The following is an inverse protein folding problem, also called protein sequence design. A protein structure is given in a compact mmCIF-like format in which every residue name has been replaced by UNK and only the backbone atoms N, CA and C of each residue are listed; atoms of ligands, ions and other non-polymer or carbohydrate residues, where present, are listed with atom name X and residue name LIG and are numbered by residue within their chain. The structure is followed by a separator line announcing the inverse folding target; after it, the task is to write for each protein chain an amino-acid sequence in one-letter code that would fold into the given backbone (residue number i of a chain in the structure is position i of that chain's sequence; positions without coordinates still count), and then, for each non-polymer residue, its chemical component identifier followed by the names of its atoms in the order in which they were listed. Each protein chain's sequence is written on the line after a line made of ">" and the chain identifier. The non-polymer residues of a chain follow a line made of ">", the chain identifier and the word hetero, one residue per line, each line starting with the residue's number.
data_IF_206059862564
#
_entry.id   IF_206059862564
#
_cell.length_a   1.000
_cell.length_b   1.000
_cell.length_c   1.000
_cell.angle_alpha   90.00
_cell.angle_beta   90.00
_cell.angle_gamma   90.00
#
_symmetry.space_group_name_H-M   'P 1'
#
loop_
_entity.id
_entity.type
_entity.pdbx_description
1 polymer ?
#
# COMPACT_ATOMS: atom_id res chain seq x y z
N UNK A 1 6.25 -27.31 5.60
CA UNK A 1 7.56 -26.68 6.78
C UNK A 1 7.29 -27.71 8.17
N UNK A 2 8.65 -28.06 8.26
CA UNK A 2 8.79 -29.30 9.48
C UNK A 2 8.92 -28.48 10.80
N UNK A 3 8.25 -28.70 11.66
CA UNK A 3 9.06 -28.53 13.15
C UNK A 3 7.76 -27.34 13.80
N UNK A 4 6.80 -26.86 13.36
CA UNK A 4 5.51 -26.63 13.96
C UNK A 4 4.57 -27.50 14.61
N UNK A 5 4.04 -27.57 15.82
CA UNK A 5 3.29 -28.08 16.35
C UNK A 5 1.84 -28.62 15.98
N UNK A 6 1.27 -27.51 14.91
CA UNK A 6 0.11 -27.39 14.19
C UNK A 6 0.38 -27.83 12.67
N UNK A 7 1.50 -28.19 12.64
CA UNK A 7 1.61 -29.25 11.50
C UNK A 7 1.44 -30.99 11.75
N UNK A 8 1.05 -31.52 13.26
CA UNK A 8 1.16 -32.61 13.65
C UNK A 8 -0.20 -32.63 14.23
N UNK A 9 -0.88 -31.80 14.26
CA UNK A 9 -2.54 -31.59 14.89
C UNK A 9 -3.58 -32.76 13.73
N UNK A 10 -4.07 -33.48 14.44
CA UNK A 10 -5.14 -34.34 13.95
C UNK A 10 -6.16 -33.20 13.22
N UNK A 11 -6.53 -33.55 12.18
CA UNK A 11 -8.17 -33.00 11.41
C UNK A 11 -7.47 -31.87 10.77
N UNK A 12 -6.38 -31.88 9.86
CA UNK A 12 -6.02 -31.01 9.02
C UNK A 12 -7.13 -30.76 7.89
N UNK A 13 -7.18 -29.29 7.98
CA UNK A 13 -8.15 -28.64 6.71
C UNK A 13 -7.69 -29.41 5.39
N UNK A 14 -8.34 -29.82 4.27
CA UNK A 14 -8.02 -30.04 3.30
C UNK A 14 -7.11 -28.75 2.73
N UNK A 15 -5.77 -28.80 2.10
CA UNK A 15 -5.14 -27.53 1.46
C UNK A 15 -5.83 -27.04 0.33
N UNK A 16 -6.79 -27.78 -0.92
CA UNK A 16 -7.81 -26.82 -1.51
C UNK A 16 -8.72 -26.13 -0.84
N UNK A 17 -9.25 -26.56 0.05
CA UNK A 17 -10.47 -25.75 0.79
C UNK A 17 -10.19 -24.05 1.90
N UNK A 18 -8.62 -24.62 1.86
CA UNK A 18 -7.39 -23.24 2.84
C UNK A 18 -7.21 -22.14 1.37
N UNK A 19 -6.95 -22.94 0.40
CA UNK A 19 -6.43 -22.12 -0.50
C UNK A 19 -8.45 -21.18 -0.88
N UNK A 20 -8.69 -22.08 -1.23
CA UNK A 20 -10.57 -21.67 -1.41
C UNK A 20 -10.92 -20.56 -0.62
N UNK A 21 -10.50 -20.56 0.46
CA UNK A 21 -11.02 -19.82 2.10
C UNK A 21 -10.02 -18.42 1.31
N UNK A 22 -8.50 -18.69 1.22
CA UNK A 22 -7.72 -17.88 1.04
C UNK A 22 -8.41 -16.62 0.32
N UNK A 23 -8.62 -17.23 -0.79
CA UNK A 23 -8.47 -16.10 -2.30
C UNK A 23 -10.36 -15.59 -1.85
N UNK A 24 -11.54 -16.36 -1.30
CA UNK A 24 -12.82 -16.17 -0.63
C UNK A 24 -12.34 -14.61 0.13
N UNK A 25 -11.71 -14.72 1.12
CA UNK A 25 -10.97 -13.44 1.99
C UNK A 25 -10.51 -12.56 1.61
N UNK A 26 -9.40 -12.71 1.06
CA UNK A 26 -8.80 -11.73 0.26
C UNK A 26 -9.28 -10.86 -0.96
N UNK A 27 -10.25 -11.56 -2.04
CA UNK A 27 -10.94 -10.96 -2.88
C UNK A 27 -11.98 -9.93 -2.07
N UNK A 28 -12.61 -10.29 -0.33
CA UNK A 28 -13.70 -9.30 -0.07
C UNK A 28 -12.64 -8.16 1.31
N UNK A 29 -11.13 -8.60 1.37
CA UNK A 29 -10.16 -7.98 1.79
C UNK A 29 -9.90 -6.44 1.25
N UNK A 30 -10.00 -7.04 -0.46
CA UNK A 30 -9.62 -6.04 -1.56
C UNK A 30 -10.36 -5.04 -1.61
N UNK A 31 -11.54 -5.37 -1.66
CA UNK A 31 -12.58 -4.56 -1.87
C UNK A 31 -12.96 -3.56 -0.96
N UNK A 32 -12.62 -4.18 0.51
CA UNK A 32 -12.82 -3.07 1.88
C UNK A 32 -11.27 -2.18 1.90
N UNK A 33 -10.20 -2.26 1.23
CA UNK A 33 -8.67 -1.85 1.15
C UNK A 33 -9.17 -0.28 0.07
N UNK A 34 -9.99 -1.19 -1.21
CA UNK A 34 -9.90 0.21 -1.98
C UNK A 34 -11.27 1.37 -1.54
N UNK A 35 -12.19 0.55 -1.08
CA UNK A 35 -13.34 1.86 -0.54
C UNK A 35 -12.09 2.49 0.49
N UNK A 36 -11.59 2.03 1.35
CA UNK A 36 -10.53 2.88 2.16
C UNK A 36 -9.59 3.89 1.56
N UNK A 37 -8.86 3.36 0.60
CA UNK A 37 -7.98 4.41 -0.29
C UNK A 37 -8.68 5.39 -1.16
N UNK A 38 -9.37 5.01 -1.85
CA UNK A 38 -10.67 5.98 -2.51
C UNK A 38 -10.97 6.75 -1.67
N UNK A 39 -11.48 6.72 -0.21
CA UNK A 39 -11.87 7.89 0.27
C UNK A 39 -10.81 8.98 0.96
N UNK A 40 -9.26 8.65 0.48
CA UNK A 40 -7.97 9.63 0.64
C UNK A 40 -8.19 10.39 -0.48
N UNK A 41 -9.08 10.13 -1.67
CA UNK A 41 -8.57 11.00 -2.83
C UNK A 41 -9.37 12.27 -2.49
N UNK A 42 -9.33 13.50 -2.60
CA UNK A 42 -9.08 15.09 -2.50
C UNK A 42 -8.20 15.23 -1.51
N UNK A 43 -7.98 14.41 -0.33
CA UNK A 43 -6.94 14.49 0.75
C UNK A 43 -5.52 15.03 0.91
N UNK A 44 -5.17 15.89 1.35
CA UNK A 44 -3.69 15.58 1.94
C UNK A 44 -3.03 15.01 2.80
N UNK A 45 -2.51 14.44 2.44
CA UNK A 45 -1.50 12.97 3.41
C UNK A 45 0.38 13.72 3.78
N UNK A 46 0.21 13.35 4.44
CA UNK A 46 1.89 13.11 4.59
C UNK A 46 2.74 11.91 3.96
N UNK A 47 3.90 12.50 3.04
CA UNK A 47 4.37 11.10 2.64
C UNK A 47 5.86 11.59 3.03
N UNK A 48 6.51 10.11 3.38
CA UNK A 48 7.87 10.23 3.88
C UNK A 48 8.42 9.70 2.10
N UNK A 49 9.58 10.86 1.33
CA UNK A 49 9.80 9.90 0.21
C UNK A 49 10.72 8.82 0.71
N UNK A 50 10.84 7.31 0.05
CA UNK A 50 11.40 6.68 0.05
C UNK A 50 13.11 6.85 -1.50
N UNK A 51 12.16 7.01 -2.63
CA UNK A 51 13.12 7.19 -3.73
C UNK A 51 12.40 7.57 -4.77
N UNK A 52 13.55 8.26 -5.61
CA UNK A 52 13.77 9.33 -6.83
C UNK A 52 14.22 8.61 -7.75
N UNK A 53 13.35 8.71 -8.74
CA UNK A 53 14.26 7.78 -10.00
C UNK A 53 13.53 8.65 -11.14
N UNK A 54 13.92 7.84 -12.12
CA UNK A 54 12.79 8.93 -13.43
C UNK A 54 11.88 8.46 -14.23
N UNK A 55 11.27 7.95 -12.68
CA UNK A 55 9.62 7.67 -13.32
C UNK A 55 9.10 8.63 -12.60
N UNK A 56 9.79 9.12 -11.53
CA UNK A 56 9.34 10.17 -10.38
C UNK A 56 9.19 9.87 -8.98
N UNK A 57 8.63 10.46 -8.04
CA UNK A 57 8.60 10.60 -6.48
C UNK A 57 7.99 8.86 -6.02
N UNK A 58 8.80 8.14 -5.60
CA UNK A 58 8.14 7.45 -4.62
C UNK A 58 8.41 7.12 -3.40
N UNK A 59 7.26 7.07 -2.45
CA UNK A 59 7.01 7.20 -0.99
C UNK A 59 6.21 6.72 -0.44
N UNK A 60 5.73 6.35 1.12
CA UNK A 60 4.69 5.85 1.64
C UNK A 60 4.24 7.26 2.59
N UNK A 61 3.03 6.69 2.92
CA UNK A 61 1.86 7.15 4.27
C UNK A 61 2.71 6.77 5.78
N UNK A 62 2.19 7.74 6.55
CA UNK A 62 3.06 7.09 8.00
C UNK A 62 2.05 5.95 8.08
N UNK A 63 0.70 5.17 7.08
CA UNK A 63 0.17 3.91 8.07
C UNK A 63 0.98 2.72 6.93
N UNK A 64 2.15 2.91 6.34
CA UNK A 64 2.59 1.96 5.51
C UNK A 64 3.90 1.65 5.83
N UNK A 65 4.00 0.77 6.52
CA UNK A 65 5.27 -0.26 6.16
C UNK A 65 6.11 -0.42 4.87
N UNK A 66 7.88 -0.15 4.99
CA UNK A 66 8.43 -0.53 4.01
C UNK A 66 8.47 -1.75 3.12
N UNK A 67 8.07 -2.11 2.22
CA UNK A 67 8.20 -2.87 1.37
C UNK A 67 7.22 -4.18 1.16
N UNK A 68 6.47 -3.97 2.24
CA UNK A 68 4.88 -4.75 2.88
C UNK A 68 3.80 -4.33 2.54
N UNK A 69 3.52 -2.89 2.81
CA UNK A 69 2.96 -2.17 2.54
C UNK A 69 2.27 -1.23 1.25
N UNK A 70 1.33 -0.59 0.41
CA UNK A 70 1.52 0.13 -0.57
C UNK A 70 2.50 1.52 -0.46
N UNK A 71 2.13 1.81 -2.00
CA UNK A 71 3.32 3.16 -1.94
C UNK A 71 2.39 4.03 -2.17
N UNK A 72 2.85 5.51 -2.08
CA UNK A 72 2.09 6.99 -2.33
C UNK A 72 3.46 7.65 -4.14
N UNK A 73 2.91 7.06 -5.31
CA UNK A 73 3.16 7.61 -6.37
C UNK A 73 3.14 9.22 -6.27
N UNK A 74 4.35 10.22 -6.52
CA UNK A 74 3.90 11.39 -6.59
C UNK A 74 4.48 12.32 -7.67
N UNK A 75 3.34 12.73 -8.11
CA UNK A 75 3.84 14.06 -9.09
C UNK A 75 4.22 15.45 -8.86
N UNK A 76 5.43 16.24 -8.82
CA UNK A 76 5.96 17.09 -8.96
C UNK A 76 5.92 18.20 -10.06
N UNK A 77 4.65 18.84 -10.29
CA UNK A 77 4.31 19.68 -11.39
C UNK A 77 5.36 21.26 -11.13
N UNK A 78 5.62 21.28 -10.60
CA UNK A 78 6.22 22.45 -10.29
C UNK A 78 7.85 22.52 -9.91
N UNK A 79 8.15 21.51 -10.48
CA UNK A 79 10.00 20.96 -10.58
C UNK A 79 10.85 21.54 -9.21
N UNK A 80 9.63 21.25 -7.81
CA UNK A 80 9.85 21.64 -6.52
C UNK A 80 11.58 20.52 -5.91
N UNK A 81 12.28 21.46 -5.72
CA UNK A 81 13.50 20.53 -4.86
C UNK A 81 13.26 19.72 -3.93
N UNK A 82 13.25 18.08 -3.79
CA UNK A 82 13.26 17.29 -2.86
C UNK A 82 13.62 16.05 -2.78
N UNK A 83 14.32 15.56 -1.40
CA UNK A 83 15.20 14.76 -1.13
C UNK A 83 14.67 13.40 -0.43
N UNK A 84 15.11 12.26 -0.68
CA UNK A 84 14.83 10.95 -0.19
C UNK A 84 14.98 10.97 1.30
N UNK A 85 14.14 10.64 2.47
CA UNK A 85 14.12 10.78 3.48
C UNK A 85 13.04 12.26 4.07
N UNK A 86 12.70 13.14 3.36
CA UNK A 86 12.00 14.37 3.48
C UNK A 86 10.95 13.69 3.72
N UNK A 87 9.50 14.31 3.93
CA UNK A 87 8.22 14.47 4.50
C UNK A 87 7.69 15.54 3.55
N UNK A 88 6.78 15.37 2.81
CA UNK A 88 6.08 16.50 2.06
C UNK A 88 4.66 15.99 2.35
N UNK A 89 3.68 17.02 1.93
CA UNK A 89 2.30 17.20 1.94
C UNK A 89 1.88 16.68 0.50
N UNK A 90 1.10 16.08 0.14
CA UNK A 90 0.79 15.30 -0.98
C UNK A 90 -0.98 15.12 -1.10
N UNK A 91 -1.73 15.66 -2.27
CA UNK A 91 -3.09 15.80 -2.09
C UNK A 91 -3.16 14.29 -3.30
N UNK A 92 -4.10 13.55 -2.57
CA UNK A 92 -4.32 12.38 -3.67
C UNK A 92 -5.01 12.55 -4.34
N UNK A 93 -4.65 11.95 -5.64
CA UNK A 93 -5.80 11.85 -6.77
C UNK A 93 -6.36 10.85 -7.34
N UNK A 94 -5.89 9.78 -7.03
CA UNK A 94 -6.05 8.43 -7.06
C UNK A 94 -5.70 7.59 -6.30
N UNK A 95 -6.28 6.13 -6.59
CA UNK A 95 -6.26 5.44 -5.60
C UNK A 95 -6.74 3.91 -6.37
N UNK A 96 -5.82 2.78 -6.16
CA UNK A 96 -6.37 1.98 -6.55
C UNK A 96 -6.45 0.60 -5.29
N UNK A 97 -6.62 -0.85 -4.97
CA UNK A 97 -6.80 -1.60 -4.17
C UNK A 97 -5.66 -1.54 -2.82
N UNK A 98 -4.55 -0.96 -3.36
CA UNK A 98 -3.40 -1.34 -2.11
C UNK A 98 -2.53 0.42 -2.29
N UNK A 99 -2.22 1.16 -3.28
CA UNK A 99 -1.96 2.07 -3.74
C UNK A 99 -2.52 3.35 -3.70
N UNK A 100 -1.39 4.35 -3.74
CA UNK A 100 -1.88 5.95 -3.86
C UNK A 100 -0.92 6.96 -4.97
N UNK A 101 -1.95 7.52 -5.69
CA UNK A 101 -1.04 8.68 -6.65
C UNK A 101 -1.86 9.85 -5.77
N UNK A 102 -0.87 10.68 -6.34
CA UNK A 102 -1.15 12.43 -6.01
C UNK A 102 -0.24 13.11 -6.28
N UNK A 103 -0.25 14.55 -5.97
CA UNK A 103 0.25 15.56 -6.57
C UNK A 103 0.83 16.63 -5.06
N UNK A 104 2.02 17.09 -5.39
CA UNK A 104 3.05 17.43 -4.42
C UNK A 104 2.32 18.99 -4.35
N UNK A 105 1.87 19.71 -2.54
CA UNK A 105 1.19 20.74 -3.01
C UNK A 105 2.72 21.62 -2.87
N UNK A 106 2.16 23.07 -3.28
CA UNK A 106 3.28 24.43 -3.33
C UNK A 106 3.71 23.99 -1.90
#
# INVERSE_FOLDING_TARGET
>A
MEGAVATDMPDQVPEEVKEERFHRFMQLQQEISAARLQAKIGKTVQVIIDDIDEEGIIGRSMADAPEIDGVVYVDNPSNQLVTVGQIISVTITHADEYDLWGILNN
#
